data_IF_484869522078
#
_entry.id   IF_484869522078
#
_cell.length_a   1.000
_cell.length_b   1.000
_cell.length_c   1.000
_cell.angle_alpha   90.00
_cell.angle_beta   90.00
_cell.angle_gamma   90.00
#
_symmetry.space_group_name_H-M   'P 1'
#
loop_
_entity.id
_entity.type
_entity.pdbx_description
1 polymer ?
#
# COMPACT_ATOMS: atom_id res chain seq x y z
N UNK A 1 -7.51 -2.35 4.39
CA UNK A 1 -7.34 -1.33 5.89
C UNK A 1 -8.38 -2.43 6.97
N UNK A 2 -9.62 -2.54 6.35
CA UNK A 2 -10.06 -3.17 7.24
C UNK A 2 -10.13 -4.94 7.55
N UNK A 3 -8.89 -5.53 5.84
CA UNK A 3 -8.19 -6.68 6.13
C UNK A 3 -7.64 -7.05 6.98
N UNK A 4 -6.80 -5.89 7.37
CA UNK A 4 -5.47 -5.87 8.44
C UNK A 4 -5.57 -6.53 9.65
N UNK A 5 -6.86 -5.94 10.27
CA UNK A 5 -7.35 -6.27 11.40
C UNK A 5 -7.82 -7.78 11.70
N UNK A 6 -8.46 -8.20 10.87
CA UNK A 6 -8.68 -9.42 10.58
C UNK A 6 -7.35 -10.20 10.78
N UNK A 7 -6.62 -10.05 10.00
CA UNK A 7 -5.26 -11.12 9.95
C UNK A 7 -4.73 -11.05 11.09
N UNK A 8 -4.37 -9.76 11.94
CA UNK A 8 -3.80 -9.22 12.86
C UNK A 8 -4.66 -10.10 14.19
N UNK A 9 -6.22 -10.30 14.45
CA UNK A 9 -6.67 -11.43 15.48
C UNK A 9 -6.67 -12.86 15.16
N UNK A 10 -6.80 -13.10 14.03
CA UNK A 10 -6.60 -14.87 13.38
C UNK A 10 -4.98 -15.09 14.54
N UNK A 11 -3.43 -14.07 13.76
CA UNK A 11 -2.58 -14.49 13.80
C UNK A 11 -2.32 -14.82 15.63
N UNK A 12 -3.27 -13.70 16.38
CA UNK A 12 -2.80 -13.22 17.52
C UNK A 12 -3.32 -14.58 18.16
N UNK A 13 -4.86 -15.28 18.08
CA UNK A 13 -5.49 -16.49 18.25
C UNK A 13 -4.51 -17.46 18.01
N UNK A 14 -3.70 -17.75 17.28
CA UNK A 14 -2.68 -19.03 17.15
C UNK A 14 -1.53 -18.66 17.70
N UNK A 15 -0.76 -17.70 18.29
CA UNK A 15 0.11 -17.82 18.83
C UNK A 15 1.10 -16.78 17.62
N UNK A 16 0.96 -16.54 16.58
CA UNK A 16 1.49 -16.95 15.64
C UNK A 16 2.36 -15.28 15.37
N UNK A 17 1.77 -13.84 15.85
CA UNK A 17 1.87 -12.84 15.70
C UNK A 17 3.04 -12.42 15.64
N UNK A 18 4.14 -12.36 16.19
CA UNK A 18 5.71 -12.47 16.85
C UNK A 18 6.49 -12.42 15.94
N UNK A 19 5.90 -14.03 14.74
CA UNK A 19 6.48 -14.59 13.64
C UNK A 19 6.95 -13.88 12.05
N UNK A 20 5.75 -13.05 12.44
CA UNK A 20 5.56 -12.13 10.94
C UNK A 20 5.76 -11.10 10.80
N UNK A 21 5.81 -10.03 9.63
CA UNK A 21 5.66 -8.72 9.16
C UNK A 21 4.30 -8.70 8.78
N UNK A 22 3.50 -8.07 9.02
CA UNK A 22 2.20 -7.15 8.25
C UNK A 22 2.44 -6.19 7.81
N UNK A 23 2.54 -6.11 6.60
CA UNK A 23 2.65 -5.21 5.41
C UNK A 23 1.23 -4.75 4.82
N UNK A 24 1.02 -3.33 4.73
CA UNK A 24 -0.02 -3.24 3.92
C UNK A 24 0.12 -2.15 2.88
N UNK A 25 -0.78 -1.68 1.90
CA UNK A 25 -0.75 -1.61 0.40
C UNK A 25 -2.37 -0.95 0.28
N UNK A 26 -2.39 -0.25 -1.05
CA UNK A 26 -3.45 0.28 -1.01
C UNK A 26 -4.18 1.68 -0.59
N UNK A 27 -3.86 2.52 -1.07
CA UNK A 27 -4.61 3.72 -1.34
C UNK A 27 -4.09 4.94 -0.17
N UNK A 28 -2.78 4.32 0.18
CA UNK A 28 -2.30 5.42 1.25
C UNK A 28 -1.46 6.60 0.74
N UNK A 29 -2.04 7.77 0.80
CA UNK A 29 -1.69 8.58 0.36
C UNK A 29 -1.24 9.81 1.37
N UNK A 30 -1.40 9.61 2.88
CA UNK A 30 -1.11 10.55 3.70
C UNK A 30 -0.24 9.90 5.18
N UNK A 31 -0.11 10.79 5.88
CA UNK A 31 0.74 10.30 7.12
C UNK A 31 -0.62 9.66 7.61
N UNK A 32 -1.56 10.29 7.76
CA UNK A 32 -3.12 9.58 8.45
C UNK A 32 -3.63 8.32 8.14
N UNK A 33 -3.24 7.71 6.70
CA UNK A 33 -3.18 6.93 6.75
C UNK A 33 -2.40 5.69 7.37
N UNK A 34 -1.03 6.09 6.93
CA UNK A 34 0.12 5.45 7.32
C UNK A 34 -0.64 5.35 9.36
N UNK A 35 -0.81 6.43 9.58
CA UNK A 35 -1.07 5.83 11.49
C UNK A 35 -2.52 5.36 11.91
N UNK A 36 -3.39 5.22 10.78
CA UNK A 36 -4.41 4.47 10.95
C UNK A 36 -4.23 3.08 10.59
N UNK A 37 -3.38 2.17 9.72
CA UNK A 37 -2.65 1.52 9.48
C UNK A 37 -2.20 0.80 10.42
N UNK A 38 -1.20 1.75 10.93
CA UNK A 38 -0.36 1.17 12.18
C UNK A 38 -1.38 0.69 13.29
N UNK A 39 -2.44 1.51 13.90
CA UNK A 39 -3.01 1.22 14.72
C UNK A 39 -4.13 0.04 14.43
N UNK A 40 -3.99 -0.64 13.41
CA UNK A 40 -4.90 -1.34 12.92
C UNK A 40 -3.79 -2.84 12.71
N UNK A 41 -3.03 -3.16 12.65
CA UNK A 41 -1.57 -3.96 13.33
C UNK A 41 -0.59 -3.69 12.01
N UNK A 42 -0.80 -3.06 11.53
CA UNK A 42 0.59 -3.04 10.17
C UNK A 42 1.72 -2.90 10.62
N UNK A 43 3.16 -3.45 10.50
CA UNK A 43 4.07 -3.23 10.60
C UNK A 43 4.85 -2.35 9.58
N UNK A 44 4.59 -2.88 8.25
CA UNK A 44 5.34 -2.01 6.72
C UNK A 44 3.79 -1.34 6.04
N UNK A 45 4.74 -0.40 5.54
CA UNK A 45 3.69 0.51 4.90
C UNK A 45 4.25 0.59 2.89
N UNK A 46 3.22 -0.12 2.14
CA UNK A 46 3.61 0.31 0.93
C UNK A 46 2.91 1.22 0.13
N UNK A 47 4.23 1.85 -0.71
CA UNK A 47 3.36 2.72 -1.72
C UNK A 47 3.32 2.64 -3.36
N UNK A 48 2.63 2.84 -3.76
CA UNK A 48 2.30 2.54 -5.30
C UNK A 48 2.11 3.30 -6.07
N UNK A 49 1.32 3.65 -6.10
CA UNK A 49 0.24 4.72 -6.93
C UNK A 49 1.12 6.74 -6.44
N UNK A 50 1.33 6.85 -5.08
CA UNK A 50 1.53 7.55 -4.53
C UNK A 50 2.91 8.27 -5.23
N UNK A 51 3.50 7.12 -5.11
CA UNK A 51 5.07 7.30 -5.84
C UNK A 51 5.15 7.00 -6.91
N UNK A 52 4.53 6.96 -7.85
CA UNK A 52 4.34 6.42 -9.15
C UNK A 52 3.76 8.36 -9.86
N UNK A 53 2.87 9.07 -8.85
CA UNK A 53 2.85 10.45 -9.30
C UNK A 53 3.92 11.36 -8.11
N UNK A 54 4.87 10.63 -7.67
CA UNK A 54 5.44 11.72 -7.11
C UNK A 54 6.84 11.74 -8.13
N UNK A 55 7.10 10.52 -9.05
CA UNK A 55 7.98 10.62 -10.04
C UNK A 55 7.34 10.93 -11.32
N UNK A 56 6.37 12.28 -11.37
CA UNK A 56 5.68 12.74 -12.87
C UNK A 56 4.49 12.16 -13.08
N UNK A 57 3.93 10.79 -12.47
CA UNK A 57 2.45 10.27 -13.00
C UNK A 57 1.13 10.96 -12.82
N UNK A 58 0.81 11.55 -14.50
CA UNK A 58 -0.23 12.49 -13.95
C UNK A 58 -2.17 11.60 -13.75
N UNK A 59 -2.06 10.59 -13.95
CA UNK A 59 -2.61 9.57 -13.72
C UNK A 59 -3.62 9.39 -14.88
N UNK A 60 -2.64 9.67 -16.16
CA UNK A 60 -3.86 9.30 -17.70
C UNK A 60 -4.25 7.98 -17.78
N UNK A 61 -4.16 6.87 -16.97
CA UNK A 61 -5.17 5.53 -16.52
C UNK A 61 -4.57 4.92 -18.30
N UNK A 62 -3.65 5.44 -19.04
CA UNK A 62 -3.37 4.17 -20.25
C UNK A 62 -2.33 3.81 -20.51
N UNK A 63 -1.76 3.06 -18.83
CA UNK A 63 -0.38 2.38 -18.94
C UNK A 63 -0.19 1.66 -19.85
N UNK A 64 -1.72 0.85 -19.90
CA UNK A 64 -1.55 -0.66 -20.71
C UNK A 64 -1.40 -0.17 -22.23
N UNK A 65 -1.58 0.95 -22.68
CA UNK A 65 -0.87 0.90 -23.84
C UNK A 65 0.35 1.70 -24.66
N UNK A 66 1.40 1.57 -23.63
CA UNK A 66 2.32 2.31 -23.59
C UNK A 66 3.13 3.63 -24.60
N UNK A 67 1.48 4.18 -24.24
CA UNK A 67 1.91 5.77 -24.32
C UNK A 67 1.92 6.38 -23.79
N UNK A 68 2.55 5.59 -22.08
CA UNK A 68 2.32 7.27 -21.55
C UNK A 68 3.07 8.37 -21.31
N UNK A 69 2.55 10.01 -21.59
CA UNK A 69 2.62 10.87 -21.71
C UNK A 69 3.55 11.44 -20.99
N UNK A 70 4.00 10.94 -20.16
CA UNK A 70 5.23 11.57 -18.93
C UNK A 70 6.31 10.33 -18.82
N UNK A 71 6.43 9.72 -19.55
CA UNK A 71 6.95 8.07 -20.07
C UNK A 71 7.34 7.58 -18.59
N UNK A 72 6.31 7.94 -17.48
CA UNK A 72 6.77 7.01 -15.96
C UNK A 72 6.15 5.36 -16.32
N UNK A 73 5.20 5.19 -17.30
CA UNK A 73 5.06 3.66 -17.95
C UNK A 73 4.65 3.36 -18.97
N UNK A 74 5.85 3.28 -19.81
CA UNK A 74 6.20 3.17 -21.12
C UNK A 74 8.06 2.42 -21.12
N UNK A 75 7.96 1.12 -22.58
CA UNK A 75 9.06 1.13 -22.69
C UNK A 75 9.62 1.93 -23.46
#
# INVERSE_FOLDING_TARGET
>A
VLIIGLILQTLIENGLRERVILRVDGGLKSGMDVMMAAAMGADEYGFGSVAMIATGCVMARICHTNNCPVGVASQ
#
